data_IF_759229864363
#
_entry.id   IF_759229864363
#
_cell.length_a   1.000
_cell.length_b   1.000
_cell.length_c   1.000
_cell.angle_alpha   90.00
_cell.angle_beta   90.00
_cell.angle_gamma   90.00
#
_symmetry.space_group_name_H-M   'P 1'
#
loop_
_entity.id
_entity.type
_entity.pdbx_description
1 polymer ?
#
# COMPACT_ATOMS: atom_id res chain seq x y z
N UNK A 1 23.81 -9.57 -20.98
CA UNK A 1 23.61 -8.24 -20.35
C UNK A 1 22.76 -7.49 -21.17
N UNK A 2 24.25 -6.56 -22.11
CA UNK A 2 24.19 -5.67 -22.61
C UNK A 2 24.03 -5.82 -23.93
N UNK A 3 24.04 -7.05 -24.53
CA UNK A 3 23.06 -7.74 -25.78
C UNK A 3 22.00 -7.97 -25.43
N UNK A 4 21.30 -8.63 -24.43
CA UNK A 4 19.58 -8.99 -24.46
C UNK A 4 18.97 -7.26 -24.33
N UNK A 5 19.86 -6.42 -23.97
CA UNK A 5 18.92 -5.07 -23.56
C UNK A 5 18.70 -4.45 -25.01
N UNK A 6 19.68 -4.43 -25.99
CA UNK A 6 19.79 -4.16 -27.69
C UNK A 6 18.78 -4.75 -28.28
N UNK A 7 18.10 -6.18 -27.57
CA UNK A 7 17.46 -7.02 -28.21
C UNK A 7 15.95 -5.86 -28.02
N UNK A 8 15.38 -5.21 -27.09
CA UNK A 8 14.05 -4.51 -26.84
C UNK A 8 14.23 -3.51 -28.09
N UNK A 9 12.57 -3.53 -28.08
CA UNK A 9 12.26 -2.41 -29.38
C UNK A 9 12.45 -1.16 -28.10
N UNK A 10 12.58 -0.25 -28.56
CA UNK A 10 13.07 1.06 -28.10
C UNK A 10 11.72 1.73 -28.60
N UNK A 11 10.47 2.57 -27.74
CA UNK A 11 9.71 3.12 -28.21
C UNK A 11 9.43 4.31 -27.77
N UNK A 12 8.73 5.31 -28.24
CA UNK A 12 8.46 6.45 -27.39
C UNK A 12 7.11 6.26 -26.45
N UNK A 13 7.12 5.75 -24.83
CA UNK A 13 6.56 5.20 -24.90
C UNK A 13 5.00 5.62 -24.10
N UNK A 14 4.74 6.94 -24.38
CA UNK A 14 3.92 7.85 -23.80
C UNK A 14 3.09 8.20 -25.11
N UNK A 15 3.81 8.19 -26.14
CA UNK A 15 2.59 8.05 -27.47
C UNK A 15 2.17 6.66 -27.77
N UNK A 16 3.05 5.87 -27.90
CA UNK A 16 2.27 4.04 -27.91
C UNK A 16 0.78 3.94 -27.04
N UNK A 17 1.77 4.42 -25.40
CA UNK A 17 0.00 4.44 -24.49
C UNK A 17 -0.93 5.33 -25.12
N UNK A 18 -0.68 6.29 -25.41
CA UNK A 18 -1.96 7.18 -25.83
C UNK A 18 -2.69 6.72 -27.16
N UNK A 19 -1.70 6.79 -27.75
CA UNK A 19 -2.38 5.79 -29.06
C UNK A 19 -3.50 4.83 -28.88
N UNK A 20 -3.05 3.59 -28.14
CA UNK A 20 -3.34 2.56 -27.44
C UNK A 20 -4.87 2.95 -26.71
N UNK A 21 -4.85 3.66 -25.72
CA UNK A 21 -6.23 4.28 -25.49
C UNK A 21 -6.81 4.90 -26.26
N UNK A 22 -6.78 5.88 -27.47
CA UNK A 22 -7.24 6.33 -28.15
C UNK A 22 -8.24 5.21 -28.91
N UNK A 23 -7.12 4.31 -29.74
CA UNK A 23 -7.78 2.97 -30.30
C UNK A 23 -8.89 1.99 -29.55
N UNK A 24 -9.13 2.88 -28.22
CA UNK A 24 -10.10 1.87 -27.52
C UNK A 24 -9.83 0.66 -26.61
N UNK A 25 -8.26 0.99 -26.91
CA UNK A 25 -8.07 -0.48 -25.97
C UNK A 25 -7.50 0.07 -24.67
N UNK A 26 -7.67 -1.28 -24.16
CA UNK A 26 -7.15 -1.15 -22.06
C UNK A 26 -5.99 -1.12 -22.04
N UNK A 27 -5.40 -0.23 -21.08
CA UNK A 27 -4.01 -0.52 -20.59
C UNK A 27 -4.26 -0.64 -18.83
N UNK A 28 -3.57 -1.93 -18.57
CA UNK A 28 -3.35 -2.08 -16.64
C UNK A 28 -2.00 -1.48 -16.29
N UNK A 29 -2.29 -0.55 -15.53
CA UNK A 29 -1.04 0.03 -14.82
C UNK A 29 -1.29 -0.67 -13.32
N UNK A 30 0.55 -1.57 -13.41
CA UNK A 30 1.02 -2.07 -12.32
C UNK A 30 1.73 -0.83 -11.35
N UNK A 31 1.08 -0.76 -10.50
CA UNK A 31 1.59 0.02 -9.29
C UNK A 31 2.57 -0.63 -8.23
N UNK A 32 3.85 0.21 -8.15
CA UNK A 32 4.96 -0.73 -7.50
C UNK A 32 4.70 0.08 -5.92
N UNK A 33 4.43 -1.09 -5.08
CA UNK A 33 5.13 -0.80 -4.07
C UNK A 33 3.40 -0.81 -2.99
N UNK A 34 3.49 0.50 -1.87
CA UNK A 34 1.80 0.41 -0.99
C UNK A 34 1.95 1.93 -0.50
N UNK A 35 0.93 2.66 -1.12
CA UNK A 35 0.90 4.23 -0.72
C UNK A 35 1.44 4.91 0.47
N UNK A 36 1.13 4.25 1.41
CA UNK A 36 2.31 4.49 3.03
C UNK A 36 4.08 4.36 2.44
N UNK A 37 4.13 3.94 1.34
CA UNK A 37 5.95 4.39 1.02
C UNK A 37 5.66 5.11 0.10
N UNK A 38 4.94 5.89 -0.13
CA UNK A 38 4.84 7.03 -1.32
C UNK A 38 6.22 8.30 -0.58
N UNK A 39 7.05 8.77 -1.28
CA UNK A 39 7.64 10.13 -1.31
C UNK A 39 7.23 10.95 -0.21
N UNK A 40 6.01 11.27 -0.64
CA UNK A 40 4.84 12.63 -0.40
C UNK A 40 4.12 12.26 0.76
N UNK A 41 3.37 11.15 0.30
CA UNK A 41 2.72 10.56 1.79
C UNK A 41 2.33 9.57 2.30
N UNK A 42 3.42 8.95 1.96
CA UNK A 42 3.87 7.99 3.18
C UNK A 42 4.26 8.04 4.22
N UNK A 43 4.90 7.24 4.99
CA UNK A 43 5.65 7.77 6.59
C UNK A 43 7.11 8.15 6.41
N UNK A 44 7.12 8.99 6.10
CA UNK A 44 8.56 9.59 5.88
C UNK A 44 9.37 9.62 7.42
N UNK A 45 10.44 9.24 6.58
CA UNK A 45 11.71 9.17 5.41
C UNK A 45 11.35 7.62 5.70
N UNK A 46 11.21 6.55 5.99
CA UNK A 46 10.56 5.49 5.91
C UNK A 46 9.68 5.02 4.76
N UNK A 47 10.23 5.43 3.43
CA UNK A 47 9.76 5.67 2.04
C UNK A 47 10.60 5.30 0.73
N UNK A 48 9.76 5.09 -0.15
CA UNK A 48 10.70 4.85 -1.32
C UNK A 48 10.68 6.36 -2.02
N UNK A 49 12.11 6.53 -2.91
CA UNK A 49 12.05 7.64 -3.53
C UNK A 49 11.38 8.20 -4.51
N UNK A 50 9.92 7.37 -4.85
CA UNK A 50 9.21 7.54 -6.07
C UNK A 50 7.74 7.96 -5.38
N UNK A 51 6.78 8.68 -6.64
CA UNK A 51 5.47 8.44 -6.06
C UNK A 51 4.69 6.77 -6.63
N UNK A 52 4.19 6.36 -5.25
CA UNK A 52 3.25 5.19 -5.72
C UNK A 52 1.84 5.10 -5.51
N UNK A 53 1.53 6.79 -5.73
CA UNK A 53 0.14 6.63 -5.39
C UNK A 53 -0.55 6.17 -6.68
N UNK A 54 -1.81 6.38 -7.58
CA UNK A 54 -2.54 6.83 -8.55
C UNK A 54 -1.69 7.55 -9.73
N UNK A 55 -1.57 9.07 -8.83
CA UNK A 55 -1.09 9.96 -9.88
C UNK A 55 0.24 9.68 -10.59
N UNK A 56 0.85 9.07 -9.88
CA UNK A 56 2.34 8.03 -10.57
C UNK A 56 1.97 7.27 -11.50
N UNK A 57 0.71 6.73 -12.12
CA UNK A 57 0.65 6.30 -13.33
C UNK A 57 0.38 7.50 -14.20
N UNK A 58 -0.22 8.81 -13.86
CA UNK A 58 -0.07 9.44 -14.75
C UNK A 58 1.66 9.94 -15.48
N UNK A 59 2.55 10.35 -14.37
CA UNK A 59 3.53 10.86 -14.52
C UNK A 59 4.24 9.77 -15.05
N UNK A 60 4.33 8.69 -14.43
CA UNK A 60 4.90 7.39 -15.23
C UNK A 60 4.81 7.18 -16.92
N UNK A 61 3.60 7.09 -16.65
CA UNK A 61 2.68 6.84 -18.23
C UNK A 61 3.13 7.54 -19.46
N UNK A 62 2.70 8.90 -18.57
CA UNK A 62 2.00 10.04 -19.91
C UNK A 62 1.23 10.51 -20.30
N UNK A 63 0.03 9.71 -19.13
CA UNK A 63 -1.29 9.96 -19.86
C UNK A 63 -2.12 10.79 -18.50
N UNK A 64 -3.09 11.59 -18.86
CA UNK A 64 -4.07 12.78 -18.33
C UNK A 64 -4.37 12.30 -17.72
N UNK A 65 -4.52 12.52 -16.39
CA UNK A 65 -5.52 12.22 -15.11
C UNK A 65 -6.99 12.17 -15.36
N UNK A 66 -8.00 12.78 -16.29
CA UNK A 66 -9.10 12.19 -16.32
C UNK A 66 -8.91 10.99 -17.56
N UNK A 67 -8.22 10.39 -18.48
CA UNK A 67 -7.84 9.07 -19.30
C UNK A 67 -7.85 7.87 -17.86
N UNK A 68 -7.80 8.26 -16.44
CA UNK A 68 -7.48 7.29 -15.50
C UNK A 68 -9.37 6.78 -15.01
N UNK A 69 -9.60 5.62 -15.11
CA UNK A 69 -10.95 4.98 -15.52
C UNK A 69 -10.54 4.14 -13.93
N UNK A 70 -10.73 3.21 -13.78
CA UNK A 70 -11.15 2.23 -12.21
C UNK A 70 -9.90 2.20 -11.60
N UNK A 71 -9.65 2.44 -10.76
CA UNK A 71 -8.47 2.62 -9.51
C UNK A 71 -8.98 1.30 -8.44
N UNK A 72 -8.11 0.39 -8.59
CA UNK A 72 -8.14 -0.98 -7.64
C UNK A 72 -7.48 -0.81 -6.18
N UNK A 73 -7.72 -0.43 -5.76
CA UNK A 73 -7.37 -0.60 -3.82
C UNK A 73 -6.98 -1.74 -3.38
N UNK A 74 -5.58 -2.13 -3.97
CA UNK A 74 -5.53 -3.77 -2.94
C UNK A 74 -4.89 -3.24 -1.45
N UNK A 75 -5.56 -4.27 -1.03
CA UNK A 75 -5.32 -3.99 0.87
C UNK A 75 -5.13 -5.66 1.16
N UNK A 76 -4.52 -5.62 2.46
CA UNK A 76 -4.63 -7.43 2.90
C UNK A 76 -5.78 -7.09 4.44
N UNK A 77 -6.21 -8.08 4.32
CA UNK A 77 -7.14 -8.02 6.14
C UNK A 77 -6.38 -7.73 7.28
N UNK A 78 -4.80 -7.97 7.10
CA UNK A 78 -4.06 -7.48 8.27
C UNK A 78 -2.86 -6.73 7.82
N UNK A 79 -2.25 -5.99 8.49
CA UNK A 79 -0.91 -5.06 8.08
C UNK A 79 0.21 -5.48 8.37
N UNK A 80 1.05 -5.52 7.22
CA UNK A 80 2.40 -5.86 7.91
C UNK A 80 3.38 -4.75 7.31
N UNK A 81 4.34 -4.34 7.82
CA UNK A 81 5.88 -3.66 7.19
C UNK A 81 6.97 -4.42 7.58
N UNK A 82 8.00 -4.15 6.16
CA UNK A 82 9.48 -4.09 6.38
C UNK A 82 10.15 -3.23 6.65
N UNK A 83 11.10 -3.37 7.58
CA UNK A 83 12.22 -2.69 8.31
C UNK A 83 11.29 -1.58 9.09
N UNK A 84 11.86 -0.81 9.34
CA UNK A 84 11.64 0.52 10.42
C UNK A 84 10.71 1.32 9.99
N UNK A 85 10.72 2.04 11.05
CA UNK A 85 9.43 3.23 10.93
C UNK A 85 8.34 2.84 11.85
N UNK A 86 7.25 3.88 12.10
CA UNK A 86 6.31 3.76 12.47
C UNK A 86 5.21 2.75 12.06
N UNK A 87 4.46 1.41 13.35
CA UNK A 87 3.08 0.64 12.42
C UNK A 87 2.48 0.90 13.90
N UNK A 88 1.29 1.69 13.96
CA UNK A 88 0.49 2.03 14.93
C UNK A 88 -0.08 0.53 15.60
N UNK A 89 -0.75 -0.31 14.48
CA UNK A 89 -1.37 -1.56 14.50
C UNK A 89 -0.21 -2.63 15.07
N UNK A 90 1.07 -2.29 15.36
CA UNK A 90 2.00 -3.68 15.01
C UNK A 90 1.71 -4.61 16.79
N UNK A 91 1.93 -6.03 16.21
CA UNK A 91 1.40 -6.49 17.62
C UNK A 91 2.90 -7.38 17.86
N UNK A 92 3.10 -7.77 19.25
CA UNK A 92 4.43 -7.81 19.88
C UNK A 92 3.98 -8.86 20.18
N UNK A 93 2.96 -9.44 20.12
CA UNK A 93 2.67 -10.68 21.13
C UNK A 93 2.49 -12.10 20.34
N UNK A 94 1.67 -12.72 20.57
CA UNK A 94 1.81 -14.65 20.44
C UNK A 94 0.70 -14.67 18.67
N UNK A 95 -0.36 -13.39 18.59
CA UNK A 95 -1.03 -12.98 17.93
C UNK A 95 -0.66 -12.54 16.65
N UNK A 96 0.32 -11.51 17.15
CA UNK A 96 1.09 -11.03 15.88
C UNK A 96 2.36 -12.09 15.35
N UNK A 97 3.13 -12.99 15.84
CA UNK A 97 3.58 -14.71 15.75
C UNK A 97 2.45 -15.62 14.78
N UNK A 98 1.81 -15.84 14.48
CA UNK A 98 0.52 -16.40 14.52
C UNK A 98 0.28 -15.50 13.28
N UNK A 99 -0.05 -14.60 13.28
CA UNK A 99 -0.35 -13.76 11.56
C UNK A 99 0.78 -14.10 10.77
N UNK A 100 1.90 -13.75 10.83
CA UNK A 100 3.45 -14.14 10.25
C UNK A 100 3.16 -15.14 9.78
N UNK A 101 3.31 -16.29 10.73
CA UNK A 101 3.47 -17.77 10.07
C UNK A 101 2.54 -18.47 8.71
N UNK A 102 1.00 -17.89 9.34
CA UNK A 102 -0.23 -18.16 8.56
C UNK A 102 -0.17 -17.84 7.41
N UNK A 103 0.07 -16.26 7.56
CA UNK A 103 0.26 -15.26 6.26
C UNK A 103 1.57 -15.49 5.28
N UNK A 104 2.99 -16.26 5.80
CA UNK A 104 4.14 -16.45 5.32
C UNK A 104 4.83 -15.36 5.02
N UNK A 105 4.75 -14.05 6.09
CA UNK A 105 4.83 -12.78 6.22
C UNK A 105 6.68 -12.73 6.11
N UNK A 106 7.31 -13.56 5.54
CA UNK A 106 8.82 -13.44 5.31
C UNK A 106 9.29 -12.72 3.94
N UNK A 107 10.62 -12.54 4.30
CA UNK A 107 10.93 -11.70 2.92
C UNK A 107 11.49 -13.01 1.76
N UNK A 108 11.11 -12.90 0.65
CA UNK A 108 11.11 -13.97 -0.52
C UNK A 108 12.87 -14.39 -0.58
N UNK A 109 13.82 -13.24 -0.42
CA UNK A 109 15.09 -13.40 -0.86
C UNK A 109 15.79 -13.47 0.49
N UNK A 110 15.56 -12.38 1.16
CA UNK A 110 16.27 -12.82 2.93
C UNK A 110 16.38 -13.51 3.88
N UNK A 111 14.73 -13.58 3.59
CA UNK A 111 14.22 -14.69 4.79
C UNK A 111 13.86 -13.98 5.95
N UNK A 112 13.92 -12.48 6.07
CA UNK A 112 13.67 -11.44 7.23
C UNK A 112 12.15 -11.42 7.57
N UNK A 113 11.59 -11.44 8.32
CA UNK A 113 10.12 -11.78 9.18
C UNK A 113 9.58 -10.16 8.98
N UNK A 114 8.39 -10.03 8.32
CA UNK A 114 7.92 -8.65 8.01
C UNK A 114 7.24 -8.84 9.85
N UNK A 115 6.57 -7.80 10.14
CA UNK A 115 6.43 -6.33 11.24
C UNK A 115 4.48 -6.90 11.26
N UNK A 116 4.16 -7.63 11.64
CA UNK A 116 2.23 -7.92 11.42
C UNK A 116 1.59 -7.12 12.44
N UNK A 117 0.50 -6.85 12.27
CA UNK A 117 -0.75 -6.05 12.69
C UNK A 117 -1.78 -6.08 12.38
N UNK A 118 -2.77 -5.48 12.91
CA UNK A 118 -3.88 -5.59 12.86
C UNK A 118 -4.15 -4.66 11.77
N UNK A 119 -5.50 -5.00 10.97
CA UNK A 119 -5.87 -3.99 9.69
C UNK A 119 -6.00 -2.29 10.21
N UNK A 120 -5.66 -1.03 10.05
CA UNK A 120 -5.91 -0.23 10.31
C UNK A 120 -6.34 0.64 9.04
N UNK A 121 -7.74 1.22 9.51
CA UNK A 121 -8.78 1.75 8.56
C UNK A 121 -8.50 3.04 8.62
N UNK A 122 -7.81 3.60 9.51
CA UNK A 122 -7.30 5.13 9.51
C UNK A 122 -6.35 5.44 7.96
N UNK A 123 -5.65 4.17 8.09
CA UNK A 123 -4.42 4.57 6.69
C UNK A 123 -5.03 3.75 5.55
N UNK A 124 -5.91 2.99 6.01
CA UNK A 124 -6.54 2.84 4.52
C UNK A 124 -7.67 3.97 3.95
N UNK A 125 -8.49 4.82 4.50
CA UNK A 125 -9.29 5.56 4.28
C UNK A 125 -8.19 6.77 3.75
N UNK A 126 -7.06 6.71 4.05
CA UNK A 126 -6.49 7.95 3.93
C UNK A 126 -5.88 7.31 2.13
N UNK A 127 -5.11 6.18 2.39
CA UNK A 127 -4.85 5.09 0.43
C UNK A 127 -6.46 5.39 -0.22
N UNK A 128 -6.94 4.97 -0.06
CA UNK A 128 -8.27 5.30 -0.70
C UNK A 128 -8.88 6.69 -1.43
N UNK A 129 -8.46 7.72 -0.10
CA UNK A 129 -8.85 9.21 -0.69
C UNK A 129 -7.68 9.90 -1.52
N UNK A 130 -6.34 9.36 -1.14
CA UNK A 130 -5.05 9.98 -2.25
C UNK A 130 -5.69 9.40 -3.30
N UNK A 131 -6.47 8.53 -3.75
CA UNK A 131 -5.33 7.35 -5.13
C UNK A 131 -6.95 7.89 -5.81
N UNK A 132 -8.23 7.85 -4.88
CA UNK A 132 -9.35 7.91 -5.92
C UNK A 132 -9.80 6.39 -6.11
N UNK A 133 -9.88 5.74 -5.06
CA UNK A 133 -10.12 4.38 -5.18
C UNK A 133 -11.50 3.97 -5.67
N UNK A 134 -11.92 3.09 -6.64
CA UNK A 134 -13.02 2.94 -7.31
C UNK A 134 -13.90 1.62 -7.10
N UNK A 135 -12.77 0.84 -6.35
CA UNK A 135 -12.50 -0.72 -5.91
C UNK A 135 -11.66 -0.90 -5.13
N UNK A 136 -12.42 -1.73 -4.23
CA UNK A 136 -11.47 -2.56 -3.10
C UNK A 136 -10.93 -3.81 -3.29
N UNK A 137 -10.06 -4.61 -3.25
CA UNK A 137 -9.75 -5.42 -3.33
C UNK A 137 -9.21 -5.92 -2.22
N UNK A 138 -9.74 -6.85 -1.01
CA UNK A 138 -9.34 -7.37 0.16
C UNK A 138 -8.22 -8.95 -0.05
N UNK A 139 -7.42 -9.06 0.45
CA UNK A 139 -6.48 -10.46 0.28
C UNK A 139 -6.12 -10.33 1.49
N UNK A 140 -5.48 -11.75 1.60
CA UNK A 140 -5.26 -12.89 2.90
C UNK A 140 -6.23 -13.02 3.68
N UNK A 141 -7.89 -12.87 3.77
CA UNK A 141 -9.08 -13.17 4.69
C UNK A 141 -8.16 -14.25 5.62
N UNK A 142 -8.13 -15.51 4.68
CA UNK A 142 -7.52 -17.01 4.95
C UNK A 142 -7.01 -16.94 6.00
N UNK A 143 -6.19 -15.90 6.20
CA UNK A 143 -5.16 -16.15 7.34
C UNK A 143 -5.87 -16.06 8.72
N UNK A 144 -6.61 -14.95 8.80
CA UNK A 144 -7.55 -14.55 10.05
C UNK A 144 -8.50 -15.82 10.47
N UNK A 145 -8.86 -16.91 9.93
CA UNK A 145 -10.02 -17.86 9.73
C UNK A 145 -10.14 -18.48 11.45
N UNK A 146 -8.64 -18.61 11.92
CA UNK A 146 -8.13 -19.15 13.12
C UNK A 146 -7.96 -18.54 14.97
N UNK A 147 -8.40 -16.82 14.27
CA UNK A 147 -8.40 -15.78 15.11
C UNK A 147 -9.67 -15.85 15.74
N UNK A 148 -9.87 -16.04 17.07
CA UNK A 148 -10.87 -16.09 18.33
C UNK A 148 -11.81 -14.23 18.08
N UNK A 149 -10.60 -13.54 17.93
CA UNK A 149 -10.79 -12.27 17.78
C UNK A 149 -10.25 -10.96 16.77
N UNK A 150 -10.88 -10.57 15.97
CA UNK A 150 -10.01 -9.77 15.36
C UNK A 150 -10.50 -8.74 15.36
N UNK A 151 -9.13 -7.64 16.15
CA UNK A 151 -9.22 -6.13 16.22
C UNK A 151 -8.75 -5.50 14.74
N UNK A 152 -10.12 -4.43 14.64
CA UNK A 152 -9.55 -3.60 13.40
C UNK A 152 -9.54 -1.89 13.80
N UNK A 153 -8.22 -1.64 13.76
CA UNK A 153 -8.44 -0.01 14.19
C UNK A 153 -9.27 1.23 12.84
N UNK A 154 -10.01 1.62 13.91
CA UNK A 154 -11.00 2.47 13.64
C UNK A 154 -10.58 4.16 13.63
N UNK A 155 -9.74 4.28 14.48
CA UNK A 155 -9.16 5.74 14.77
C UNK A 155 -8.19 5.47 15.57
N UNK A 156 -7.24 6.58 16.00
CA UNK A 156 -6.09 6.85 16.62
C UNK A 156 -6.38 8.03 17.78
N UNK A 157 -5.96 7.32 18.97
CA UNK A 157 -5.79 8.62 20.62
C UNK A 157 -4.58 9.15 20.09
N UNK A 158 -4.55 10.44 19.99
CA UNK A 158 -3.37 11.09 20.09
C UNK A 158 -3.15 12.33 20.71
N UNK A 159 -2.76 12.11 22.14
CA UNK A 159 -2.55 12.89 23.58
C UNK A 159 -4.06 13.53 23.80
N UNK A 160 -5.00 12.19 24.17
CA UNK A 160 -6.57 12.13 24.67
C UNK A 160 -7.25 12.78 23.36
N UNK A 161 -6.90 12.91 22.23
CA UNK A 161 -7.83 13.08 20.96
C UNK A 161 -7.85 12.23 19.91
N UNK A 162 -9.37 11.56 19.89
CA UNK A 162 -9.35 10.42 18.93
C UNK A 162 -9.58 11.38 17.58
N UNK A 163 -9.07 10.88 16.73
CA UNK A 163 -9.29 11.04 15.15
C UNK A 163 -9.07 10.06 13.99
N UNK A 164 -9.83 10.36 13.02
CA UNK A 164 -9.94 9.14 12.19
C UNK A 164 -9.08 9.52 11.18
N UNK A 165 -8.52 10.64 11.06
CA UNK A 165 -7.77 10.77 9.63
C UNK A 165 -6.32 10.82 10.33
N UNK A 166 -5.42 10.15 9.26
CA UNK A 166 -3.69 9.54 9.46
C UNK A 166 -3.23 11.32 9.73
N UNK A 167 -2.65 11.21 10.72
CA UNK A 167 -1.78 12.20 11.18
C UNK A 167 -0.49 12.91 9.98
N UNK A 168 0.07 13.92 10.05
CA UNK A 168 0.80 14.56 9.40
C UNK A 168 2.44 13.75 9.75
N UNK A 169 2.94 13.58 10.97
CA UNK A 169 3.46 12.69 11.39
C UNK A 169 3.00 11.52 12.45
N UNK A 170 3.16 10.25 12.34
CA UNK A 170 3.04 9.40 12.97
C UNK A 170 4.50 8.78 13.97
N UNK A 171 5.49 9.39 13.89
CA UNK A 171 6.86 8.54 14.85
C UNK A 171 6.09 8.83 16.15
N UNK A 172 5.37 9.94 16.75
CA UNK A 172 4.71 10.49 18.24
C UNK A 172 3.94 9.15 18.75
N UNK A 173 3.60 9.34 19.92
CA UNK A 173 2.87 8.40 20.55
C UNK A 173 1.22 8.46 20.07
N UNK A 174 1.42 7.28 19.46
CA UNK A 174 -0.33 7.47 18.51
C UNK A 174 -0.96 5.42 18.93
N UNK A 175 -1.83 6.14 19.52
CA UNK A 175 -2.65 4.43 20.25
C UNK A 175 -3.84 4.23 19.24
N UNK A 176 -3.94 3.17 18.75
CA UNK A 176 -4.84 2.56 17.76
C UNK A 176 -6.12 2.21 18.75
N UNK A 177 -7.04 3.20 18.04
CA UNK A 177 -8.63 2.42 19.04
C UNK A 177 -8.98 1.44 18.25
N UNK A 178 -9.16 0.42 18.94
CA UNK A 178 -9.80 -1.05 18.47
C UNK A 178 -11.64 -1.41 18.75
N UNK A 179 -11.94 -1.82 17.34
CA UNK A 179 -13.51 -2.48 17.61
C UNK A 179 -13.15 -3.93 17.52
#
# INVERSE_FOLDING_TARGET
GVEKLKSFQVIDSEHFINKSLTSGKGVLAEGAQGSMLDIDFGSYPFVTSSNTICAGACTGLGVAPRKIGEVFGIFKAYCTRVGSGPFPTELFDKDGQQMRDLGREYGSVTGRPRRCGWIDLVALRYAIMLNGVTKLVMMKSDVLDTFETIKVCVAYNINGQETEDLPFDITGNIEPVFV
#
